data_IF_565571599109
#
_entry.id   IF_565571599109
#
_cell.length_a   1.000
_cell.length_b   1.000
_cell.length_c   1.000
_cell.angle_alpha   90.00
_cell.angle_beta   90.00
_cell.angle_gamma   90.00
#
_symmetry.space_group_name_H-M   'P 1'
#
loop_
_entity.id
_entity.type
_entity.pdbx_description
1 polymer ?
#
# COMPACT_ATOMS: atom_id res chain seq x y z
N UNK A 1 -4.97 -33.94 -15.55
CA UNK A 1 -4.82 -34.25 -14.59
C UNK A 1 -4.83 -32.99 -14.56
N UNK A 2 -4.35 -33.09 -14.37
CA UNK A 2 -5.36 -32.50 -14.17
C UNK A 2 -4.99 -32.33 -13.24
N UNK A 3 -4.62 -32.30 -13.78
CA UNK A 3 -4.92 -31.78 -13.42
C UNK A 3 -4.42 -31.10 -12.82
N UNK A 4 -4.91 -30.57 -12.72
CA UNK A 4 -4.63 -30.51 -12.24
C UNK A 4 -4.39 -29.83 -12.53
N UNK A 5 -4.28 -29.39 -12.54
CA UNK A 5 -4.68 -29.22 -12.33
C UNK A 5 -4.11 -28.45 -11.98
N UNK A 6 -4.04 -28.35 -12.04
CA UNK A 6 -4.11 -28.45 -11.75
C UNK A 6 -3.84 -27.33 -11.81
N UNK A 7 -4.14 -27.36 -12.04
CA UNK A 7 -4.26 -26.28 -11.51
C UNK A 7 -3.88 -25.65 -11.72
N UNK A 8 -4.05 -25.51 -11.55
CA UNK A 8 -4.30 -25.11 -11.13
C UNK A 8 -3.86 -24.66 -11.03
N UNK A 9 -4.10 -24.25 -11.35
CA UNK A 9 -3.67 -23.74 -11.03
C UNK A 9 -3.84 -23.30 -10.62
N UNK A 10 -3.56 -23.32 -11.01
CA UNK A 10 -3.95 -22.90 -10.30
C UNK A 10 -3.04 -21.88 -10.75
N UNK A 11 -2.91 -21.43 -10.86
CA UNK A 11 -3.17 -21.62 -10.48
C UNK A 11 -2.38 -20.33 -10.30
N UNK A 12 -1.98 -20.49 -10.45
CA UNK A 12 -1.97 -19.86 -10.23
C UNK A 12 -1.37 -19.05 -9.84
N UNK A 13 -1.53 -19.00 -9.76
CA UNK A 13 -1.14 -18.79 -9.36
C UNK A 13 -0.45 -18.28 -8.74
N UNK A 14 -0.83 -18.16 -8.54
CA UNK A 14 -0.71 -17.81 -8.00
C UNK A 14 -0.04 -17.66 -7.38
N UNK A 15 0.31 -17.82 -7.67
CA UNK A 15 -0.07 -18.07 -6.62
C UNK A 15 0.73 -17.76 -6.13
N UNK A 16 0.97 -17.61 -6.21
CA UNK A 16 1.54 -17.31 -6.20
C UNK A 16 1.96 -16.60 -5.55
N UNK A 17 2.22 -16.10 -5.24
CA UNK A 17 2.18 -15.90 -4.66
C UNK A 17 2.26 -15.16 -3.83
N UNK A 18 2.01 -15.17 -3.27
CA UNK A 18 1.24 -14.23 -2.90
C UNK A 18 0.85 -14.32 -1.61
N UNK A 19 0.77 -14.57 -1.35
CA UNK A 19 0.62 -15.18 -0.26
C UNK A 19 -1.22 -15.14 -0.56
N UNK A 20 -1.35 -15.49 -1.21
CA UNK A 20 -2.27 -15.39 -1.60
C UNK A 20 -3.07 -15.28 -0.60
N UNK A 21 -3.11 -15.31 0.20
CA UNK A 21 -4.42 -14.95 0.97
C UNK A 21 -5.54 -13.43 -0.06
N UNK A 22 -6.38 -13.50 0.47
CA UNK A 22 -7.54 -12.65 0.22
C UNK A 22 -7.10 -10.92 0.58
N UNK A 23 -5.89 -10.95 0.88
CA UNK A 23 -5.33 -9.63 1.46
C UNK A 23 -4.60 -8.85 -0.02
N UNK A 24 -5.33 -7.67 -0.52
CA UNK A 24 -4.66 -6.82 -1.86
C UNK A 24 -3.37 -6.23 -0.95
N UNK A 25 -1.97 -6.18 -1.57
CA UNK A 25 -1.39 -5.29 -1.59
C UNK A 25 -1.55 -3.74 -0.98
N UNK A 26 -2.46 -3.24 -1.26
CA UNK A 26 -2.97 -2.02 -0.79
C UNK A 26 -3.48 -1.71 0.63
N UNK A 27 -3.82 -2.88 0.82
CA UNK A 27 -4.78 -3.19 2.16
C UNK A 27 -3.80 -2.87 3.38
N UNK A 28 -2.71 -4.22 2.99
CA UNK A 28 -1.90 -3.91 4.06
C UNK A 28 -0.74 -3.21 4.01
N UNK A 29 -0.67 -2.20 3.21
CA UNK A 29 0.12 -0.59 2.95
C UNK A 29 -0.89 0.24 3.45
N UNK A 30 -1.96 0.22 3.30
CA UNK A 30 -2.82 1.72 4.24
C UNK A 30 -3.00 1.00 5.69
N UNK A 31 -3.60 -0.44 6.05
CA UNK A 31 -3.49 -0.86 7.31
C UNK A 31 -1.88 -0.08 7.83
N UNK A 32 -0.74 -0.51 7.41
CA UNK A 32 0.20 -0.03 8.28
C UNK A 32 0.91 1.59 7.93
N UNK A 33 0.25 1.87 7.11
CA UNK A 33 0.75 3.80 7.15
C UNK A 33 -0.10 4.08 8.15
N UNK A 34 -1.69 3.98 8.15
CA UNK A 34 -2.80 4.38 8.89
C UNK A 34 -1.60 4.28 10.47
N UNK A 35 -1.44 3.12 10.88
CA UNK A 35 -1.04 2.91 12.10
C UNK A 35 0.29 3.53 12.52
N UNK A 36 0.96 3.69 11.39
CA UNK A 36 2.14 4.55 11.41
C UNK A 36 2.27 6.36 11.89
N UNK A 37 0.68 6.85 11.27
CA UNK A 37 0.26 7.94 11.12
C UNK A 37 -0.21 8.25 12.17
N UNK A 38 -1.05 7.45 12.92
CA UNK A 38 -1.88 7.13 14.44
C UNK A 38 -1.06 7.08 15.21
N UNK A 39 -0.11 6.73 15.47
CA UNK A 39 1.50 6.58 15.99
C UNK A 39 2.16 7.62 16.34
N UNK A 40 1.80 9.18 15.36
CA UNK A 40 2.73 10.28 15.53
C UNK A 40 4.14 9.96 14.90
N UNK A 41 4.53 8.85 13.95
CA UNK A 41 5.60 8.86 13.28
C UNK A 41 5.75 10.09 12.28
N UNK A 42 4.81 10.71 12.04
CA UNK A 42 5.65 12.13 11.52
C UNK A 42 4.48 13.14 12.10
N UNK A 43 5.08 14.11 12.23
CA UNK A 43 4.21 15.41 13.01
C UNK A 43 2.88 16.48 11.90
N UNK A 44 2.60 16.54 12.43
CA UNK A 44 1.38 17.28 11.95
C UNK A 44 2.26 18.00 10.82
N UNK A 45 1.62 18.36 9.58
CA UNK A 45 2.25 19.57 8.29
C UNK A 45 3.44 18.93 8.41
N UNK A 46 4.35 17.61 8.85
CA UNK A 46 5.68 16.81 8.30
C UNK A 46 5.72 16.05 7.16
N UNK A 47 6.20 16.08 6.19
CA UNK A 47 6.48 15.36 5.05
C UNK A 47 6.39 13.70 5.43
N UNK A 48 5.51 13.14 4.56
CA UNK A 48 5.83 11.60 4.52
C UNK A 48 7.26 11.53 3.67
N UNK A 49 7.27 10.25 3.56
CA UNK A 49 8.52 10.06 2.38
C UNK A 49 7.35 10.17 0.77
N UNK A 50 8.74 10.01 0.11
CA UNK A 50 7.48 10.21 -1.43
C UNK A 50 7.56 9.15 -1.67
N UNK A 51 6.43 9.31 -2.59
CA UNK A 51 5.80 7.97 -2.99
C UNK A 51 6.77 6.64 -3.13
N UNK A 52 8.04 7.32 -4.19
CA UNK A 52 9.03 6.33 -4.74
C UNK A 52 9.57 5.54 -3.07
N UNK A 53 10.06 6.35 -2.42
CA UNK A 53 10.74 6.34 -1.28
C UNK A 53 9.36 4.56 -0.45
N UNK A 54 8.44 5.59 -0.52
CA UNK A 54 7.48 4.47 0.53
C UNK A 54 7.08 3.05 -0.82
N UNK A 55 7.00 3.04 -1.72
CA UNK A 55 7.17 1.70 -2.51
C UNK A 55 8.60 1.17 -2.54
N UNK A 56 9.54 1.50 -2.31
CA UNK A 56 10.79 0.81 -2.40
C UNK A 56 10.26 -0.05 -0.66
N UNK A 57 9.90 0.48 0.18
CA UNK A 57 9.65 0.12 1.57
C UNK A 57 9.24 -0.86 1.54
N UNK A 58 7.74 -0.58 1.05
CA UNK A 58 6.76 -1.84 1.39
C UNK A 58 6.38 -3.04 -0.07
N UNK A 59 7.92 -2.61 -0.82
CA UNK A 59 7.64 -3.93 -2.03
C UNK A 59 6.57 -3.81 -2.83
N UNK A 60 6.19 -2.42 -3.24
CA UNK A 60 4.46 -2.21 -4.23
C UNK A 60 5.02 -1.50 -5.17
N UNK A 61 4.16 -1.34 -6.10
CA UNK A 61 4.38 -0.03 -7.11
C UNK A 61 4.02 1.30 -6.37
N UNK A 62 4.53 1.92 -7.25
CA UNK A 62 4.10 3.67 -6.85
C UNK A 62 2.64 3.56 -7.50
N UNK A 63 2.01 3.21 -8.05
CA UNK A 63 0.65 2.86 -8.02
C UNK A 63 -0.50 2.83 -7.00
N UNK A 64 0.43 1.17 -6.61
CA UNK A 64 -0.31 1.10 -4.86
C UNK A 64 -0.35 1.88 -4.19
N UNK A 65 0.94 2.33 -3.94
CA UNK A 65 0.93 3.93 -2.74
C UNK A 65 0.46 4.94 -2.97
N UNK A 66 0.40 5.57 -4.11
CA UNK A 66 -0.70 6.43 -4.57
C UNK A 66 -1.83 6.42 -4.57
N UNK A 67 -2.39 5.18 -4.50
CA UNK A 67 -3.78 4.44 -4.68
C UNK A 67 -4.00 4.57 -2.63
N UNK A 68 -2.99 4.18 -2.12
CA UNK A 68 -2.64 4.00 -0.55
C UNK A 68 -2.98 5.33 -0.31
N UNK A 69 -2.42 6.26 -0.46
CA UNK A 69 -2.28 7.93 0.22
C UNK A 69 -3.63 8.31 -0.24
N UNK A 70 -4.55 8.21 -1.41
CA UNK A 70 -5.28 9.02 -1.70
C UNK A 70 -6.41 8.38 -0.63
N UNK A 71 -6.43 7.40 -0.26
CA UNK A 71 -7.85 6.68 0.62
C UNK A 71 -7.06 7.03 2.02
N UNK A 72 -5.83 7.65 2.29
CA UNK A 72 -5.34 8.49 3.66
C UNK A 72 -6.13 9.12 3.87
N UNK A 73 -6.13 10.08 2.59
CA UNK A 73 -6.31 11.76 2.77
C UNK A 73 -7.71 11.79 2.81
N UNK A 74 -8.49 10.82 1.80
CA UNK A 74 -10.34 10.69 2.30
C UNK A 74 -10.07 10.20 3.79
N UNK A 75 -9.50 9.80 4.41
CA UNK A 75 -9.99 9.64 5.88
C UNK A 75 -9.27 11.04 6.75
N UNK A 76 -8.64 11.92 6.20
CA UNK A 76 -8.36 13.16 6.73
C UNK A 76 -6.85 12.79 7.34
N UNK A 77 -5.95 11.71 7.42
CA UNK A 77 -4.69 11.51 8.00
C UNK A 77 -3.87 11.96 7.29
N UNK A 78 -3.85 12.30 5.73
CA UNK A 78 -2.82 13.17 5.10
C UNK A 78 -3.24 14.30 3.99
N UNK A 79 -2.89 15.03 3.49
CA UNK A 79 -2.81 15.64 2.55
C UNK A 79 -1.99 15.62 1.46
N UNK A 80 -2.01 15.65 0.22
CA UNK A 80 -1.72 15.94 -0.89
C UNK A 80 -1.28 17.52 -1.54
N UNK A 81 -0.12 17.92 -1.48
CA UNK A 81 -0.29 19.06 -2.26
C UNK A 81 0.68 18.95 -3.46
N UNK A 82 0.29 19.18 -4.57
CA UNK A 82 0.91 19.00 -5.83
C UNK A 82 2.01 19.87 -5.58
N UNK A 83 3.13 18.98 -6.31
CA UNK A 83 4.55 19.32 -6.56
C UNK A 83 5.22 19.64 -5.27
N UNK A 84 4.34 19.45 -4.04
CA UNK A 84 5.34 19.60 -2.59
C UNK A 84 5.83 17.98 -2.16
N UNK A 85 4.34 17.24 -2.53
CA UNK A 85 3.99 15.47 -1.73
C UNK A 85 3.42 15.88 -0.70
N UNK A 86 3.14 14.75 0.46
CA UNK A 86 2.24 14.08 1.03
C UNK A 86 2.48 14.78 2.43
N UNK A 87 1.84 15.18 3.70
CA UNK A 87 2.14 15.56 4.94
C UNK A 87 0.91 15.39 5.38
N UNK A 88 1.58 15.08 6.61
CA UNK A 88 1.07 14.74 7.75
C UNK A 88 -0.71 15.71 8.08
N UNK A 89 -1.45 15.52 7.84
CA UNK A 89 -3.00 16.34 8.42
C UNK A 89 -3.35 16.68 9.64
#
# INVERSE_FOLDING_TARGET
>A
MQSGQVAQGDHRRDDQGVPRGPERPYETVAADLRRRVAAGEWSVDEALPTTAALAEHYQVSQSTVTRVLRILATEGLVRTVPRWGTFRA
#
